data_IF_595773626454
#
_entry.id   IF_595773626454
#
_cell.length_a   1.000
_cell.length_b   1.000
_cell.length_c   1.000
_cell.angle_alpha   90.00
_cell.angle_beta   90.00
_cell.angle_gamma   90.00
#
_symmetry.space_group_name_H-M   'P 1'
#
loop_
_entity.id
_entity.type
_entity.pdbx_description
1 polymer ?
#
# COMPACT_ATOMS: atom_id res chain seq x y z
N UNK A 1 10.84 5.87 -30.84
CA UNK A 1 9.55 5.54 -30.19
C UNK A 1 9.41 4.35 -29.48
N UNK A 2 10.18 4.27 -28.07
CA UNK A 2 9.80 2.96 -27.30
C UNK A 2 8.13 4.00 -26.75
N UNK A 3 7.20 3.06 -26.74
CA UNK A 3 6.18 2.92 -26.16
C UNK A 3 6.53 2.98 -24.41
N UNK A 4 5.68 3.87 -23.66
CA UNK A 4 5.68 3.68 -22.38
C UNK A 4 5.48 2.08 -21.96
N UNK A 5 6.27 1.21 -21.04
CA UNK A 5 5.47 -0.10 -20.70
C UNK A 5 4.07 0.42 -20.01
N UNK A 6 3.11 -0.24 -20.07
CA UNK A 6 2.25 -0.55 -19.28
C UNK A 6 2.52 -0.51 -17.47
N UNK A 7 2.54 0.50 -16.82
CA UNK A 7 2.99 0.39 -15.36
C UNK A 7 1.60 -0.07 -15.19
N UNK A 8 1.58 -1.17 -14.32
CA UNK A 8 0.91 -2.47 -14.06
C UNK A 8 -0.13 -1.50 -12.89
N UNK A 9 -0.93 -0.41 -13.33
CA UNK A 9 -1.61 0.58 -12.51
C UNK A 9 -2.73 -1.09 -11.75
N UNK A 10 -2.47 -1.50 -11.25
CA UNK A 10 -3.30 -2.06 -10.23
C UNK A 10 -4.36 -1.45 -9.59
N UNK A 11 -5.24 -1.33 -10.58
CA UNK A 11 -6.90 -0.23 -10.04
C UNK A 11 -6.90 -0.99 -8.87
N UNK A 12 -7.06 0.54 -7.66
CA UNK A 12 -7.62 0.04 -6.35
C UNK A 12 -8.71 -0.09 -6.48
N UNK A 13 -9.67 -1.64 -6.63
CA UNK A 13 -10.70 -1.27 -6.52
C UNK A 13 -11.65 -0.21 -5.23
N UNK A 14 -11.98 0.80 -5.57
CA UNK A 14 -12.22 1.86 -4.67
C UNK A 14 -13.49 1.28 -3.97
N UNK A 15 -13.95 0.45 -3.89
CA UNK A 15 -14.84 -0.37 -2.95
C UNK A 15 -14.70 -1.53 -2.12
N UNK A 16 -13.20 -1.98 -1.89
CA UNK A 16 -12.66 -2.86 -1.25
C UNK A 16 -12.30 -2.00 0.23
N UNK A 17 -12.36 -3.03 0.88
CA UNK A 17 -11.78 -2.28 2.46
C UNK A 17 -11.15 -3.37 3.53
N UNK A 18 -9.78 -3.25 4.18
CA UNK A 18 -9.48 -3.88 4.49
C UNK A 18 -10.03 -4.13 6.00
N UNK A 19 -10.13 -4.82 7.01
CA UNK A 19 -10.03 -4.85 8.90
C UNK A 19 -9.11 -4.66 9.14
N UNK A 20 -8.79 -3.66 10.02
CA UNK A 20 -7.76 -3.60 10.94
C UNK A 20 -7.46 -4.54 12.05
N UNK A 21 -8.41 -5.23 12.10
CA UNK A 21 -8.09 -6.47 13.19
C UNK A 21 -7.65 -7.39 12.82
N UNK A 22 -8.27 -8.25 11.65
CA UNK A 22 -7.51 -9.40 11.16
C UNK A 22 -6.92 -9.15 9.70
N UNK A 23 -6.56 -7.84 9.22
CA UNK A 23 -6.09 -7.72 8.05
C UNK A 23 -7.14 -8.33 7.03
N UNK A 24 -8.40 -8.58 6.85
CA UNK A 24 -9.30 -9.37 5.80
C UNK A 24 -9.65 -8.23 4.88
N UNK A 25 -9.98 -8.26 4.09
CA UNK A 25 -10.35 -7.09 2.57
C UNK A 25 -11.63 -7.56 2.72
N UNK A 26 -12.36 -6.94 2.95
CA UNK A 26 -14.35 -7.04 2.53
C UNK A 26 -14.01 -6.20 1.38
N UNK A 27 -15.07 -6.81 0.59
CA UNK A 27 -15.30 -6.69 -0.69
C UNK A 27 -16.44 -5.46 -0.74
N UNK A 28 -16.56 -4.58 -0.16
CA UNK A 28 -17.27 -3.45 -0.73
C UNK A 28 -17.15 -2.72 0.46
N UNK A 29 -16.43 -0.93 0.40
CA UNK A 29 -16.94 0.18 1.24
C UNK A 29 -18.22 0.12 2.06
N UNK A 30 -19.17 -0.53 2.04
CA UNK A 30 -20.79 -0.39 2.79
C UNK A 30 -20.82 -0.28 4.33
N UNK A 31 -21.41 -0.07 4.95
CA UNK A 31 -21.67 0.37 6.48
C UNK A 31 -22.21 -0.94 6.77
N UNK A 32 -23.24 -1.59 6.16
CA UNK A 32 -23.80 -3.12 6.29
C UNK A 32 -22.41 -4.06 6.61
N UNK A 33 -21.70 -4.13 5.19
CA UNK A 33 -20.72 -5.15 4.65
C UNK A 33 -19.62 -5.04 6.19
N UNK A 34 -19.48 -4.24 6.10
CA UNK A 34 -17.81 -3.99 7.90
C UNK A 34 -18.70 -4.05 8.76
N UNK A 35 -20.29 -3.72 9.03
CA UNK A 35 -20.96 -4.04 10.55
C UNK A 35 -20.73 -5.48 10.52
N UNK A 36 -21.48 -6.32 9.37
CA UNK A 36 -21.78 -7.52 9.32
C UNK A 36 -20.21 -8.50 10.00
N UNK A 37 -19.44 -8.00 9.00
CA UNK A 37 -18.02 -8.34 9.12
C UNK A 37 -17.60 -8.36 11.05
N UNK A 38 -18.02 -7.38 11.30
CA UNK A 38 -17.24 -7.04 12.70
C UNK A 38 -18.05 -8.08 13.66
N UNK A 39 -19.62 -8.05 13.61
CA UNK A 39 -20.08 -8.85 14.36
C UNK A 39 -20.44 -10.00 14.08
N UNK A 40 -19.88 -10.60 13.15
CA UNK A 40 -19.32 -12.30 13.25
C UNK A 40 -18.35 -12.78 13.80
N UNK A 41 -17.04 -11.54 13.43
CA UNK A 41 -15.28 -12.42 13.48
C UNK A 41 -15.37 -11.40 14.43
N UNK A 42 -16.20 -10.08 15.29
CA UNK A 42 -15.23 -9.89 16.20
C UNK A 42 -15.94 -8.85 17.63
N UNK A 43 -17.33 -9.77 17.70
CA UNK A 43 -17.87 -9.41 18.75
C UNK A 43 -17.43 -9.09 20.08
N UNK A 44 -16.15 -9.77 20.19
CA UNK A 44 -15.84 -9.73 21.74
C UNK A 44 -14.64 -8.31 21.51
N UNK A 45 -14.65 -7.95 20.76
CA UNK A 45 -13.97 -6.42 20.68
C UNK A 45 -15.36 -5.11 21.26
N UNK A 46 -16.69 -5.75 21.36
CA UNK A 46 -17.58 -4.80 22.00
C UNK A 46 -17.23 -4.45 23.60
N UNK A 47 -16.30 -5.24 24.38
CA UNK A 47 -16.03 -5.00 25.75
C UNK A 47 -14.96 -3.67 25.63
N UNK A 48 -14.31 -2.81 24.57
CA UNK A 48 -13.10 -2.27 24.35
C UNK A 48 -14.63 -1.51 23.98
N UNK A 49 -14.07 -0.05 25.54
CA UNK A 49 -15.36 1.20 25.26
C UNK A 49 -13.92 2.53 25.09
N UNK A 50 -14.57 3.49 24.88
CA UNK A 50 -13.79 4.87 25.19
C UNK A 50 -12.28 4.67 25.10
N UNK A 51 -11.20 4.87 25.88
CA UNK A 51 -10.57 4.91 25.17
C UNK A 51 -9.37 3.86 25.51
N UNK A 52 -10.00 2.73 26.32
CA UNK A 52 -9.20 1.22 25.55
C UNK A 52 -9.43 0.80 24.52
N UNK A 53 -10.45 1.44 23.62
CA UNK A 53 -10.81 1.48 22.24
C UNK A 53 -9.42 2.22 21.45
N UNK A 54 -9.59 2.96 21.58
CA UNK A 54 -8.41 3.72 20.45
C UNK A 54 -7.01 3.16 21.32
N UNK A 55 -6.57 2.74 22.47
CA UNK A 55 -5.36 2.40 22.59
C UNK A 55 -5.47 1.20 22.01
N UNK A 56 -6.02 0.06 21.83
CA UNK A 56 -6.22 -1.22 20.84
C UNK A 56 -6.20 -1.25 19.53
N UNK A 57 -6.45 0.43 19.19
CA UNK A 57 -6.53 0.46 17.39
C UNK A 57 -4.89 1.05 17.30
N UNK A 58 -4.50 1.82 18.40
CA UNK A 58 -3.27 2.50 17.79
C UNK A 58 -2.33 1.36 17.18
N UNK A 59 -1.66 0.06 17.98
CA UNK A 59 -0.86 -0.40 17.46
C UNK A 59 -1.34 -1.39 16.06
N UNK A 60 -2.70 -2.00 15.52
CA UNK A 60 -3.05 -2.16 14.27
C UNK A 60 -2.96 -0.99 13.62
N UNK A 61 -3.19 0.23 13.49
CA UNK A 61 -2.53 1.08 12.47
C UNK A 61 -1.18 1.19 12.02
N UNK A 62 -0.17 1.48 13.07
CA UNK A 62 0.58 1.43 13.34
C UNK A 62 1.51 -0.06 12.50
N UNK A 63 1.22 -1.21 12.37
CA UNK A 63 1.57 -2.03 12.27
C UNK A 63 1.12 -1.89 10.66
N UNK A 64 0.14 -1.55 10.45
CA UNK A 64 -0.51 -1.59 9.16
C UNK A 64 0.06 -0.15 8.11
N UNK A 65 0.34 0.76 8.49
CA UNK A 65 1.77 1.78 7.89
C UNK A 65 3.08 1.03 7.58
N UNK A 66 3.40 0.31 8.94
CA UNK A 66 4.66 0.11 8.72
C UNK A 66 4.76 -0.91 7.43
N UNK A 67 3.72 -1.43 7.62
CA UNK A 67 3.92 -2.67 6.44
C UNK A 67 3.83 -2.33 4.82
N UNK A 68 2.98 -0.92 5.24
CA UNK A 68 2.65 -0.66 3.94
C UNK A 68 3.70 0.49 3.13
N UNK A 69 5.06 1.10 3.97
CA UNK A 69 5.59 1.42 3.77
C UNK A 69 7.10 1.41 3.39
N UNK A 70 7.16 -0.34 3.60
CA UNK A 70 7.96 -1.40 2.84
C UNK A 70 7.90 -1.30 1.81
N UNK A 71 6.66 -1.51 1.13
CA UNK A 71 6.61 -1.57 -0.30
C UNK A 71 6.27 -0.18 -0.93
N UNK A 72 6.40 1.09 -0.68
CA UNK A 72 6.40 2.22 -1.26
C UNK A 72 8.13 2.76 -1.20
N UNK A 73 8.60 1.88 -0.04
CA UNK A 73 10.16 2.60 -0.07
C UNK A 73 10.71 1.64 -1.11
N UNK A 74 10.35 0.35 -1.26
CA UNK A 74 11.24 -0.28 -2.11
C UNK A 74 10.70 -0.11 -3.44
N UNK A 75 9.84 0.29 -3.94
CA UNK A 75 9.01 0.94 -5.23
C UNK A 75 9.95 2.25 -5.71
N UNK A 76 10.04 3.08 -4.39
CA UNK A 76 10.55 4.60 -5.05
C UNK A 76 12.18 4.23 -5.30
N UNK A 77 12.96 3.47 -4.47
CA UNK A 77 14.00 2.48 -3.98
C UNK A 77 14.50 2.25 -6.00
N UNK A 78 13.50 1.66 -6.31
CA UNK A 78 13.78 0.69 -7.91
C UNK A 78 13.93 2.22 -8.71
N UNK A 79 12.92 2.94 -8.41
CA UNK A 79 12.80 3.98 -9.69
C UNK A 79 13.73 4.84 -9.26
N UNK A 80 14.64 5.05 -7.87
CA UNK A 80 15.85 5.78 -8.22
C UNK A 80 17.02 5.40 -9.08
N UNK A 81 17.05 4.10 -8.66
CA UNK A 81 17.86 3.34 -9.26
C UNK A 81 18.15 2.95 -10.81
N UNK A 82 16.86 3.22 -11.41
CA UNK A 82 16.45 2.78 -13.25
C UNK A 82 17.10 4.59 -13.27
N UNK A 83 16.56 5.54 -12.95
CA UNK A 83 16.78 6.80 -13.62
C UNK A 83 18.36 6.80 -13.21
N UNK A 84 18.53 6.69 -12.23
CA UNK A 84 20.68 7.08 -12.34
C UNK A 84 20.76 6.12 -12.92
N UNK A 85 20.45 4.94 -13.36
CA UNK A 85 21.57 4.11 -14.59
C UNK A 85 20.77 4.37 -15.93
N UNK A 86 19.75 5.03 -16.01
CA UNK A 86 19.52 5.70 -17.13
C UNK A 86 20.63 7.09 -17.74
N UNK A 87 21.05 7.83 -16.92
CA UNK A 87 21.81 9.02 -16.56
C UNK A 87 22.72 8.56 -17.30
N UNK A 88 23.43 7.38 -16.11
CA UNK A 88 24.62 6.99 -16.91
C UNK A 88 24.99 6.18 -18.50
N UNK A 89 24.04 5.82 -18.66
CA UNK A 89 24.60 5.28 -19.79
C UNK A 89 23.64 6.51 -21.16
N UNK A 90 23.06 7.25 -20.88
CA UNK A 90 23.39 8.92 -22.06
C UNK A 90 24.21 9.66 -21.99
N UNK A 91 25.18 9.86 -21.16
CA UNK A 91 26.11 10.39 -20.43
C UNK A 91 27.62 9.08 -21.27
N UNK A 92 27.19 7.97 -21.34
CA UNK A 92 28.35 6.84 -22.27
C UNK A 92 27.83 6.72 -23.78
N UNK A 93 26.60 7.21 -23.72
CA UNK A 93 26.55 7.08 -25.64
C UNK A 93 26.98 8.94 -25.75
N UNK A 94 26.63 9.42 -25.29
CA UNK A 94 27.27 10.83 -25.37
C UNK A 94 29.05 10.57 -25.71
N UNK A 95 29.70 10.23 -24.80
CA UNK A 95 31.04 10.00 -24.54
C UNK A 95 31.43 9.34 -25.97
N UNK A 96 30.85 8.94 -26.78
CA UNK A 96 31.33 7.90 -27.85
C UNK A 96 30.94 8.23 -28.98
N UNK A 97 30.00 9.07 -28.94
CA UNK A 97 29.71 10.14 -30.32
C UNK A 97 30.98 11.10 -30.58
N UNK A 98 31.68 10.83 -29.80
CA UNK A 98 33.15 12.66 -29.89
C UNK A 98 34.22 11.20 -30.86
N UNK A 99 34.36 10.61 -30.51
CA UNK A 99 34.92 9.69 -31.20
C UNK A 99 35.15 9.33 -32.45
#
# INVERSE_FOLDING_TARGET
MEEPRPSCKKRVSEDKVMCLICKQVNATLKKFTIKRHYDTNHKMYDKFMGKERTTKLEPFQRGLTAQQSVFTNLAESGEAITQASYVVALNCQAEQAVQ
#
